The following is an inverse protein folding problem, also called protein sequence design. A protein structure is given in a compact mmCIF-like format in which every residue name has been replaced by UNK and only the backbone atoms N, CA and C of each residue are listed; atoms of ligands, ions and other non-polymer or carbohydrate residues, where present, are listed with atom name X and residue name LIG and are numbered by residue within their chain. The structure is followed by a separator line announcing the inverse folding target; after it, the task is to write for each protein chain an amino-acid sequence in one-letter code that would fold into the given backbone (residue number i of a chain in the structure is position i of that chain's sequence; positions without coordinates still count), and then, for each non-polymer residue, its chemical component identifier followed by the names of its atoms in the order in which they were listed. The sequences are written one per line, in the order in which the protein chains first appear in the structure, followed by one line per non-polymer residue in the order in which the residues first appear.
data_IF_781793666377
#
_entry.id   IF_781793666377
#
_cell.length_a   1.000
_cell.length_b   1.000
_cell.length_c   1.000
_cell.angle_alpha   90.00
_cell.angle_beta   90.00
_cell.angle_gamma   90.00
#
_symmetry.space_group_name_H-M   'P 1'
#
loop_
_entity.id
_entity.type
_entity.pdbx_description
1 polymer ?
#
# COMPACT_ATOMS: atom_id res chain seq x y z
N UNK A 1 -9.27 20.08 -23.39
CA UNK A 1 -7.84 20.59 -23.80
C UNK A 1 -8.04 21.66 -24.49
N UNK A 2 -7.69 22.87 -25.13
CA UNK A 2 -7.72 23.82 -25.15
C UNK A 2 -8.34 23.97 -26.91
N UNK A 3 -8.73 24.00 -27.48
CA UNK A 3 -9.68 23.93 -28.88
C UNK A 3 -9.00 25.05 -29.51
N UNK A 4 -9.18 26.19 -29.01
CA UNK A 4 -8.35 27.70 -29.32
C UNK A 4 -7.36 27.43 -30.21
N UNK A 5 -6.30 26.77 -30.44
CA UNK A 5 -4.81 26.27 -30.84
C UNK A 5 -4.74 25.32 -31.91
N UNK A 6 -5.91 24.06 -31.72
CA UNK A 6 -5.71 23.07 -32.49
C UNK A 6 -4.24 21.89 -32.07
N UNK A 7 -3.78 22.01 -31.40
CA UNK A 7 -2.56 21.33 -30.85
C UNK A 7 -3.07 20.00 -30.57
N UNK A 8 -2.77 19.20 -31.13
CA UNK A 8 -3.01 17.24 -31.23
C UNK A 8 -2.31 17.19 -29.31
N UNK A 9 -3.08 16.36 -28.88
CA UNK A 9 -2.48 15.51 -27.55
C UNK A 9 -1.85 14.61 -27.75
N UNK A 10 -0.47 14.55 -27.27
CA UNK A 10 0.48 13.49 -27.06
C UNK A 10 -0.32 13.05 -25.93
N UNK A 11 0.11 11.18 -26.41
CA UNK A 11 0.86 10.02 -25.19
C UNK A 11 1.48 10.45 -24.06
N UNK A 12 2.45 11.35 -23.77
CA UNK A 12 2.83 12.14 -22.76
C UNK A 12 1.54 13.02 -21.83
N UNK A 13 1.40 13.96 -22.74
CA UNK A 13 0.16 14.64 -22.08
C UNK A 13 -1.04 13.94 -21.78
N UNK A 14 -1.27 13.08 -22.45
CA UNK A 14 -2.52 12.12 -21.52
C UNK A 14 -2.74 11.34 -20.34
N UNK A 15 -1.06 11.27 -20.60
CA UNK A 15 -0.46 9.89 -19.22
C UNK A 15 -0.03 10.84 -18.14
N UNK A 16 0.20 12.43 -18.09
CA UNK A 16 0.34 13.42 -17.29
C UNK A 16 -1.03 13.76 -16.80
N UNK A 17 -1.89 14.02 -17.45
CA UNK A 17 -3.52 14.15 -16.76
C UNK A 17 -3.82 12.98 -15.75
N UNK A 18 -3.65 12.00 -16.68
CA UNK A 18 -4.44 10.71 -16.00
C UNK A 18 -3.56 10.35 -14.84
N UNK A 19 -2.30 10.83 -14.71
CA UNK A 19 -1.54 10.11 -13.66
C UNK A 19 -1.77 11.99 -12.65
N UNK A 20 -2.14 13.02 -12.53
CA UNK A 20 -2.82 13.75 -11.59
C UNK A 20 -3.89 13.58 -10.93
N UNK A 21 -4.93 13.23 -12.20
CA UNK A 21 -6.30 12.86 -11.67
C UNK A 21 -6.07 11.32 -10.96
N UNK A 22 -5.40 10.70 -10.80
CA UNK A 22 -4.97 9.18 -10.49
C UNK A 22 -4.22 10.19 -9.08
N UNK A 23 -3.01 10.69 -8.96
CA UNK A 23 -2.74 11.06 -7.79
C UNK A 23 -3.56 11.91 -7.10
N UNK A 24 -4.58 12.34 -7.13
CA UNK A 24 -5.88 13.16 -6.76
C UNK A 24 -6.15 12.03 -5.60
N UNK A 25 -6.10 10.46 -5.77
CA UNK A 25 -7.34 9.52 -4.96
C UNK A 25 -8.68 9.79 -4.58
N UNK A 26 -9.47 10.89 -4.99
CA UNK A 26 -10.43 11.28 -4.80
C UNK A 26 -11.45 10.34 -6.12
N UNK A 27 -11.98 9.79 -5.59
CA UNK A 27 -12.95 8.79 -6.52
C UNK A 27 -13.49 9.03 -7.73
N UNK A 28 -13.88 10.75 -8.01
CA UNK A 28 -14.26 11.27 -8.63
C UNK A 28 -12.86 11.33 -10.02
N UNK A 29 -11.84 12.09 -9.31
CA UNK A 29 -10.86 12.13 -10.58
C UNK A 29 -10.21 10.84 -10.44
N UNK A 30 -10.21 9.81 -10.27
CA UNK A 30 -10.08 8.55 -10.20
C UNK A 30 -10.59 8.22 -11.13
N UNK A 31 -12.14 8.29 -11.42
CA UNK A 31 -12.99 7.98 -12.24
C UNK A 31 -12.66 8.54 -14.17
N UNK A 32 -12.43 9.84 -13.55
CA UNK A 32 -12.00 10.57 -14.78
C UNK A 32 -10.26 10.56 -15.73
N UNK A 33 -9.40 9.70 -14.66
CA UNK A 33 -8.55 9.19 -15.11
C UNK A 33 -9.01 8.13 -16.06
N UNK A 34 -9.76 7.02 -15.56
CA UNK A 34 -9.98 6.04 -16.25
C UNK A 34 -11.07 6.27 -17.56
N UNK A 35 -11.73 7.55 -17.47
CA UNK A 35 -12.48 8.02 -18.24
C UNK A 35 -11.51 8.53 -19.64
N UNK A 36 -10.72 9.52 -19.18
CA UNK A 36 -9.12 10.24 -20.38
C UNK A 36 -8.58 8.93 -20.84
N UNK A 37 -8.38 7.92 -20.27
CA UNK A 37 -7.63 6.70 -20.72
C UNK A 37 -8.70 5.94 -22.07
N UNK A 38 -10.14 5.97 -21.40
CA UNK A 38 -10.76 5.28 -22.58
C UNK A 38 -10.96 6.29 -23.73
N UNK A 39 -10.91 7.27 -23.89
CA UNK A 39 -11.09 8.49 -24.47
C UNK A 39 -9.72 8.69 -25.33
N UNK A 40 -8.72 8.40 -24.82
CA UNK A 40 -7.81 8.20 -25.47
C UNK A 40 -7.71 6.92 -26.01
N UNK A 41 -7.65 5.72 -26.04
CA UNK A 41 -8.10 4.56 -26.92
C UNK A 41 -9.41 4.80 -27.90
N UNK A 42 -10.36 4.99 -27.86
CA UNK A 42 -11.46 5.18 -28.94
C UNK A 42 -11.85 6.02 -29.03
N UNK A 43 -11.95 7.54 -28.64
CA UNK A 43 -11.45 8.22 -30.13
C UNK A 43 -10.85 8.93 -30.91
N UNK A 44 -9.57 8.38 -30.94
CA UNK A 44 -8.42 8.45 -32.00
C UNK A 44 -8.33 7.16 -32.83
N UNK A 45 -9.39 6.66 -32.84
CA UNK A 45 -8.72 5.15 -33.71
C UNK A 45 -9.19 5.52 -35.17
N UNK A 46 -8.14 5.12 -36.22
CA UNK A 46 -8.17 4.98 -38.00
C UNK A 46 -8.80 4.67 -38.44
N UNK A 47 -9.46 4.34 -39.53
CA UNK A 47 -10.90 3.21 -40.36
C UNK A 47 -10.11 1.86 -40.24
N UNK A 48 -9.08 1.36 -40.24
CA UNK A 48 -8.48 0.14 -40.08
C UNK A 48 -8.81 -0.28 -38.45
N UNK A 49 -8.80 0.69 -37.37
CA UNK A 49 -8.57 0.06 -35.94
C UNK A 49 -7.58 0.67 -34.71
N UNK A 50 -6.82 1.12 -35.63
CA UNK A 50 -5.82 1.08 -34.76
C UNK A 50 -5.35 2.72 -34.33
N UNK A 51 -5.50 2.37 -32.72
CA UNK A 51 -5.14 3.54 -31.86
C UNK A 51 -3.76 4.50 -32.53
N UNK A 52 -4.29 5.91 -32.60
CA UNK A 52 -3.43 6.90 -32.67
C UNK A 52 -2.65 7.29 -31.26
N UNK A 53 -2.65 6.74 -30.17
CA UNK A 53 -2.13 7.23 -28.86
C UNK A 53 -2.29 5.47 -28.10
N UNK A 54 -0.98 4.62 -28.51
CA UNK A 54 -1.20 3.14 -28.03
C UNK A 54 -1.30 3.80 -26.53
N UNK A 55 -1.33 2.63 -25.33
CA UNK A 55 -1.05 3.03 -24.03
C UNK A 55 0.24 2.39 -23.91
N UNK A 56 0.70 3.18 -23.06
CA UNK A 56 2.58 3.20 -22.71
C UNK A 56 2.34 2.37 -21.24
N UNK A 57 3.68 1.88 -20.97
CA UNK A 57 3.77 1.41 -19.59
C UNK A 57 3.90 2.64 -18.39
N UNK A 58 3.76 4.33 -18.85
CA UNK A 58 3.43 5.22 -17.91
C UNK A 58 1.90 4.64 -17.72
N UNK A 59 1.06 4.71 -18.39
CA UNK A 59 -0.56 4.82 -18.49
C UNK A 59 -1.21 3.97 -17.93
N UNK A 60 -0.46 2.53 -17.66
CA UNK A 60 -0.89 1.51 -16.67
C UNK A 60 -0.37 2.11 -15.56
N UNK A 61 0.72 2.49 -15.22
CA UNK A 61 1.49 2.75 -14.00
C UNK A 61 -0.01 3.80 -13.74
N UNK A 62 -0.13 4.60 -14.44
CA UNK A 62 -0.76 5.96 -13.56
C UNK A 62 -2.48 5.29 -13.44
N UNK A 63 -2.50 4.30 -13.67
CA UNK A 63 -4.07 4.03 -13.88
C UNK A 63 -3.83 3.04 -12.41
N UNK A 64 -3.13 1.99 -12.43
CA UNK A 64 -2.77 1.46 -11.05
C UNK A 64 -2.32 2.34 -9.98
N UNK A 65 -1.19 3.60 -10.16
CA UNK A 65 -1.79 4.67 -9.15
C UNK A 65 -3.10 5.23 -8.56
N UNK A 66 -4.20 5.44 -9.65
CA UNK A 66 -5.53 5.60 -9.24
C UNK A 66 -6.05 4.43 -8.68
N UNK A 67 -6.18 2.94 -9.21
CA UNK A 67 -6.57 1.83 -8.80
C UNK A 67 -6.14 1.57 -7.13
N UNK A 68 -5.29 1.95 -6.92
CA UNK A 68 -4.87 1.08 -5.59
C UNK A 68 -5.56 2.36 -4.06
N UNK A 69 -5.67 3.53 -4.51
CA UNK A 69 -5.97 4.46 -3.80
C UNK A 69 -7.27 4.64 -3.38
N UNK A 70 -7.99 4.00 -4.56
CA UNK A 70 -9.87 3.46 -4.52
C UNK A 70 -10.05 2.04 -4.04
N UNK A 71 -8.79 1.40 -3.54
CA UNK A 71 -8.71 -0.15 -3.54
C UNK A 71 -9.66 -0.67 -4.69
N UNK A 72 -9.79 -0.33 -5.87
CA UNK A 72 -10.51 -1.11 -7.28
C UNK A 72 -9.82 -2.48 -7.37
N UNK A 73 -9.72 -3.48 -6.89
CA UNK A 73 -9.15 -4.49 -7.19
C UNK A 73 -9.88 -5.54 -8.79
N UNK A 74 -11.04 -4.85 -9.07
CA UNK A 74 -11.92 -5.72 -10.18
C UNK A 74 -10.55 -4.92 -11.66
N UNK A 75 -10.52 -3.62 -11.61
CA UNK A 75 -9.62 -2.60 -12.63
C UNK A 75 -7.72 -3.34 -12.20
N UNK A 76 -7.71 -3.42 -11.05
CA UNK A 76 -6.51 -3.99 -11.21
C UNK A 76 -5.85 -5.38 -11.66
N UNK A 77 -6.83 -6.28 -11.47
CA UNK A 77 -6.75 -7.24 -12.07
C UNK A 77 -7.24 -7.33 -13.61
N UNK A 78 -8.10 -7.03 -14.07
CA UNK A 78 -8.15 -6.40 -15.52
C UNK A 78 -6.99 -5.82 -16.11
N UNK A 79 -6.12 -4.62 -15.58
CA UNK A 79 -4.97 -4.56 -15.83
C UNK A 79 -3.56 -5.36 -16.20
N UNK A 80 -3.95 -6.18 -15.00
CA UNK A 80 -2.80 -7.35 -15.14
C UNK A 80 -2.73 -8.28 -16.40
N UNK A 81 -3.77 -8.52 -16.27
CA UNK A 81 -4.40 -9.63 -17.34
C UNK A 81 -4.57 -9.10 -19.21
N UNK A 82 -4.71 -7.69 -19.13
CA UNK A 82 -4.25 -6.78 -20.26
C UNK A 82 -2.52 -7.00 -20.42
N UNK A 83 -2.18 -6.63 -19.57
CA UNK A 83 -0.87 -6.25 -19.31
C UNK A 83 0.38 -7.99 -19.74
N UNK A 84 -0.31 -9.17 -19.15
CA UNK A 84 -0.03 -10.18 -19.06
C UNK A 84 -0.09 -10.80 -20.97
N UNK A 85 -1.43 -10.50 -21.63
CA UNK A 85 -2.02 -10.93 -22.98
C UNK A 85 -1.45 -9.92 -24.20
N UNK A 86 -1.03 -8.50 -23.75
CA UNK A 86 -0.60 -7.94 -24.52
C UNK A 86 1.05 -8.10 -24.83
N UNK A 87 1.58 -8.79 -24.51
CA UNK A 87 3.21 -9.37 -24.73
C UNK A 87 3.04 -10.58 -26.05
N UNK A 88 1.51 -11.14 -26.16
CA UNK A 88 1.03 -12.15 -27.07
C UNK A 88 0.74 -11.83 -28.74
N UNK A 89 0.01 -9.92 -28.56
CA UNK A 89 -0.82 -9.58 -29.50
C UNK A 89 -0.12 -9.30 -30.89
N UNK A 90 -0.18 -9.88 -31.97
CA UNK A 90 0.04 -9.63 -33.33
C UNK A 90 0.43 -7.50 -33.19
N UNK A 91 -0.29 -7.39 -32.92
CA UNK A 91 -0.69 -5.70 -33.28
C UNK A 91 0.40 -4.76 -32.70
N UNK A 92 0.48 -5.35 -31.72
CA UNK A 92 2.34 -4.35 -31.16
C UNK A 92 3.48 -4.81 -32.15
N UNK A 93 3.69 -4.81 -33.08
CA UNK A 93 4.67 -5.46 -34.09
C UNK A 93 5.92 -4.64 -34.41
N UNK A 94 5.58 -3.29 -33.69
CA UNK A 94 6.55 -2.21 -33.65
C UNK A 94 7.92 -2.48 -32.76
N UNK A 95 9.32 -3.25 -32.73
CA UNK A 95 10.08 -3.50 -32.31
C UNK A 95 10.37 -2.42 -30.96
N UNK A 96 9.94 -1.20 -30.83
CA UNK A 96 10.04 -0.33 -29.98
C UNK A 96 8.76 -0.51 -28.89
N UNK A 97 7.54 -1.10 -29.18
CA UNK A 97 6.14 -1.27 -28.23
C UNK A 97 6.32 -2.39 -27.78
N UNK A 98 7.26 -3.67 -27.55
CA UNK A 98 7.21 -4.71 -26.65
C UNK A 98 8.03 -4.77 -25.90
N UNK A 99 8.99 -3.49 -25.68
CA UNK A 99 9.76 -3.38 -24.83
C UNK A 99 8.96 -2.81 -23.49
N UNK A 100 7.71 -1.50 -23.71
CA UNK A 100 7.23 -0.68 -23.18
C UNK A 100 6.64 -1.50 -22.50
N UNK A 101 6.20 -2.51 -22.71
CA UNK A 101 5.06 -3.26 -21.70
C UNK A 101 5.64 -4.44 -20.81
N UNK A 102 6.72 -4.61 -20.77
CA UNK A 102 7.05 -5.61 -19.71
C UNK A 102 6.65 -5.26 -18.55
N UNK A 103 6.01 -6.52 -17.75
CA UNK A 103 5.80 -6.56 -16.42
C UNK A 103 6.94 -6.38 -15.65
N UNK A 104 7.10 -5.05 -14.61
CA UNK A 104 8.35 -5.03 -14.25
C UNK A 104 7.71 -4.80 -12.39
N UNK A 105 9.06 -4.63 -11.23
CA UNK A 105 9.09 -4.69 -10.13
C UNK A 105 7.82 -3.53 -9.74
N UNK A 106 7.77 -2.23 -10.43
CA UNK A 106 7.02 -1.03 -10.09
C UNK A 106 5.71 -1.43 -10.34
N UNK A 107 5.28 -2.12 -11.19
CA UNK A 107 3.57 -2.53 -12.02
C UNK A 107 3.28 -3.77 -10.44
N UNK A 108 4.30 -4.56 -10.26
CA UNK A 108 3.53 -5.51 -9.58
C UNK A 108 3.53 -5.05 -8.27
N UNK A 109 4.72 -3.82 -7.77
CA UNK A 109 4.34 -2.85 -6.00
C UNK A 109 3.08 -1.96 -6.23
N UNK A 110 2.66 -1.65 -7.27
CA UNK A 110 1.27 -0.84 -7.57
C UNK A 110 0.10 -2.13 -7.46
N UNK A 111 0.35 -3.20 -7.90
CA UNK A 111 -0.72 -4.02 -7.95
C UNK A 111 -0.87 -4.73 -6.54
N UNK A 112 0.17 -5.21 -5.50
CA UNK A 112 0.05 -5.40 -3.68
C UNK A 112 -0.27 -4.09 -3.34
N UNK A 113 0.05 -3.20 -3.42
CA UNK A 113 -0.63 -2.06 -2.87
C UNK A 113 -2.11 -2.24 -3.26
N UNK A 114 -2.61 -2.08 -4.27
CA UNK A 114 -3.94 -2.30 -4.50
C UNK A 114 -4.49 -3.44 -3.98
N UNK A 115 -4.06 -4.98 -3.93
CA UNK A 115 -4.86 -5.68 -2.92
C UNK A 115 -4.85 -5.72 -1.52
N UNK A 116 -3.63 -5.03 -1.30
CA UNK A 116 -3.73 -4.43 0.73
C UNK A 116 -4.49 -3.26 0.66
N UNK A 117 -4.75 -2.20 -0.21
CA UNK A 117 -5.82 -1.36 -0.01
C UNK A 117 -7.51 -2.08 -0.30
N UNK A 118 -7.43 -3.02 -0.63
CA UNK A 118 -8.99 -3.32 -1.46
C UNK A 118 -9.74 -3.68 0.20
N UNK A 119 -11.21 -3.45 -0.11
CA UNK A 119 -11.88 -3.94 1.22
C UNK A 119 -12.91 -4.95 0.47
N UNK A 120 -12.76 -6.47 0.65
CA UNK A 120 -13.38 -7.17 0.47
C UNK A 120 -14.84 -7.22 0.96
N UNK A 121 -16.01 -7.28 0.00
CA UNK A 121 -17.49 -6.82 0.39
C UNK A 121 -18.05 -8.40 1.25
N UNK A 122 -17.74 -8.34 2.37
CA UNK A 122 -18.16 -9.30 3.45
C UNK A 122 -19.40 -9.12 3.84
N UNK A 123 -20.64 -9.68 3.32
CA UNK A 123 -21.69 -9.36 3.46
C UNK A 123 -22.20 -10.37 4.38
N UNK A 124 -22.12 -10.51 6.03
CA UNK A 124 -22.51 -11.30 6.96
C UNK A 124 -23.67 -12.09 6.75
N UNK A 125 -25.17 -11.54 6.46
CA UNK A 125 -26.20 -11.67 5.74
C UNK A 125 -26.36 -12.77 4.84
N UNK A 126 -25.14 -12.70 3.64
CA UNK A 126 -24.65 -13.61 2.63
C UNK A 126 -24.39 -15.31 2.94
N UNK A 127 -23.72 -15.13 4.01
CA UNK A 127 -23.71 -16.75 4.45
C UNK A 127 -24.84 -17.24 5.10
N UNK A 128 -25.43 -18.25 4.15
CA UNK A 128 -26.43 -19.24 4.15
C UNK A 128 -26.10 -20.09 5.07
N UNK A 129 -26.32 -19.81 6.93
CA UNK A 129 -25.85 -20.87 7.69
C UNK A 129 -26.04 -22.51 7.43
N UNK A 130 -25.79 -23.44 6.49
CA UNK A 130 -25.91 -24.67 6.74
C UNK A 130 -26.04 -25.27 8.10
N UNK A 131 -26.97 -25.12 8.90
CA UNK A 131 -26.91 -25.74 10.05
C UNK A 131 -26.98 -26.72 10.52
N UNK A 132 -26.56 -28.02 9.84
CA UNK A 132 -26.82 -29.01 10.75
C UNK A 132 -26.54 -29.67 11.75
N UNK A 133 -27.85 -30.05 12.50
CA UNK A 133 -27.85 -31.09 13.40
C UNK A 133 -29.46 -31.62 13.55
N UNK A 134 -29.49 -33.13 13.44
CA UNK A 134 -30.77 -33.57 13.51
C UNK A 134 -31.36 -34.06 14.83
N UNK A 135 -32.55 -33.74 15.44
CA UNK A 135 -33.34 -34.65 15.65
C UNK A 135 -34.76 -34.76 16.48
N UNK A 136 -35.85 -35.57 16.05
CA UNK A 136 -36.70 -35.16 17.11
C UNK A 136 -38.01 -33.98 16.80
N UNK A 137 -38.64 -33.73 16.24
CA UNK A 137 -40.15 -33.66 15.94
C UNK A 137 -41.26 -33.38 16.99
N UNK A 138 -42.65 -33.38 16.23
CA UNK A 138 -43.55 -32.89 17.42
C UNK A 138 -44.15 -31.44 17.17
N UNK A 139 -44.87 -30.44 17.02
CA UNK A 139 -46.33 -31.18 16.09
C UNK A 139 -47.61 -30.27 16.00
N UNK A 140 -48.38 -30.82 14.88
CA UNK A 140 -49.72 -30.08 14.45
C UNK A 140 -49.05 -28.34 14.05
N UNK A 141 -50.16 -27.79 13.07
CA UNK A 141 -50.81 -28.57 12.09
C UNK A 141 -51.98 -27.61 11.37
N UNK A 142 -52.76 -28.14 10.46
CA UNK A 142 -53.92 -26.99 9.73
C UNK A 142 -53.51 -25.50 9.09
N UNK A 143 -53.49 -25.22 8.22
CA UNK A 143 -54.03 -25.63 6.73
C UNK A 143 -53.95 -23.96 6.08
N UNK A 144 -54.55 -24.28 4.36
CA UNK A 144 -54.35 -25.37 3.17
C UNK A 144 -53.54 -25.31 2.20
N UNK A 145 -53.63 -25.93 1.11
CA UNK A 145 -54.28 -26.45 -0.10
C UNK A 145 -54.71 -24.53 -0.97
N UNK A 146 -54.58 -24.78 -2.10
CA UNK A 146 -54.26 -25.51 -3.18
C UNK A 146 -53.76 -24.68 -4.25
N UNK A 147 -53.40 -25.00 -5.66
CA UNK A 147 -53.12 -26.52 -6.11
C UNK A 147 -51.39 -26.02 -6.85
N UNK A 148 -51.13 -26.34 -7.72
CA UNK A 148 -51.37 -27.26 -8.78
C UNK A 148 -50.29 -27.81 -9.55
N UNK A 149 -50.18 -28.42 -11.00
CA UNK A 149 -49.87 -29.83 -11.44
C UNK A 149 -47.84 -29.26 -12.33
N UNK A 150 -46.89 -30.39 -11.43
CA UNK A 150 -45.95 -31.36 -12.26
C UNK A 150 -45.77 -30.94 -13.71
N UNK A 151 -44.97 -31.63 -14.43
CA UNK A 151 -43.72 -33.04 -13.44
C UNK A 151 -42.08 -32.52 -13.84
N UNK A 152 -41.38 -33.89 -13.16
CA UNK A 152 -40.36 -34.05 -13.48
C UNK A 152 -39.99 -34.80 -14.75
N UNK A 153 -38.76 -35.57 -14.93
CA UNK A 153 -37.97 -36.41 -13.79
C UNK A 153 -36.39 -36.06 -13.27
N UNK A 154 -36.90 -36.55 -12.48
CA UNK A 154 -34.85 -36.75 -11.85
C UNK A 154 -33.99 -38.18 -12.11
N UNK A 155 -33.03 -38.59 -12.32
CA UNK A 155 -32.27 -39.55 -12.73
C UNK A 155 -30.85 -38.99 -11.31
N UNK A 156 -30.59 -40.15 -10.44
CA UNK A 156 -29.10 -39.88 -10.08
C UNK A 156 -29.20 -41.08 -8.91
N UNK A 157 -27.58 -41.25 -8.85
CA UNK A 157 -26.93 -42.70 -8.29
C UNK A 157 -25.90 -42.01 -7.36
N UNK A 158 -25.88 -42.22 -5.83
CA UNK A 158 -24.59 -41.94 -5.17
C UNK A 158 -23.50 -43.15 -4.74
N UNK A 159 -22.66 -43.19 -4.58
CA UNK A 159 -21.61 -43.76 -3.62
C UNK A 159 -20.11 -43.33 -3.72
N UNK A 160 -18.91 -43.37 -3.35
CA UNK A 160 -18.91 -43.43 -1.62
C UNK A 160 -17.61 -43.24 -1.52
N UNK A 161 -17.29 -43.03 -0.07
CA UNK A 161 -16.07 -41.79 1.19
C UNK A 161 -14.86 -42.55 1.21
N UNK A 162 -14.03 -41.79 0.91
CA UNK A 162 -12.41 -41.94 1.54
C UNK A 162 -11.87 -41.63 0.25
N UNK A 163 -10.95 -40.78 0.44
CA UNK A 163 -9.48 -40.42 0.36
C UNK A 163 -9.34 -38.90 1.11
N UNK A 164 -8.12 -38.66 2.19
CA UNK A 164 -7.32 -37.06 2.22
C UNK A 164 -5.96 -37.76 2.92
N UNK A 165 -5.00 -36.85 2.79
CA UNK A 165 -5.04 -35.72 1.67
C UNK A 165 -3.37 -35.82 0.46
N UNK A 166 -3.35 -35.23 -0.08
CA UNK A 166 -1.91 -34.03 -0.42
C UNK A 166 -2.36 -32.90 -1.26
N UNK A 167 -1.56 -32.03 -0.81
CA UNK A 167 -0.93 -30.66 -1.61
C UNK A 167 -1.44 -30.37 -3.07
N UNK A 168 -1.73 -29.40 -3.91
CA UNK A 168 -1.30 -28.44 -4.61
C UNK A 168 -2.77 -27.90 -5.21
N UNK A 169 -2.84 -26.91 -4.30
CA UNK A 169 -4.06 -25.52 -4.92
C UNK A 169 -3.56 -25.05 -6.37
N UNK A 170 -3.68 -25.59 -7.41
CA UNK A 170 -3.66 -25.04 -8.64
C UNK A 170 -5.12 -23.64 -8.51
N UNK A 171 -4.33 -22.46 -7.72
CA UNK A 171 -5.61 -21.11 -7.67
C UNK A 171 -5.48 -20.60 -8.68
N UNK A 172 -6.26 -20.95 -9.87
CA UNK A 172 -7.01 -20.37 -11.07
C UNK A 172 -7.33 -18.83 -10.92
N UNK A 173 -6.76 -17.85 -11.14
CA UNK A 173 -7.30 -16.61 -11.01
C UNK A 173 -9.19 -16.54 -11.56
N UNK A 174 -9.86 -16.30 -10.38
CA UNK A 174 -11.49 -16.49 -10.75
C UNK A 174 -12.01 -15.23 -11.67
N UNK A 175 -12.95 -15.27 -12.50
CA UNK A 175 -13.50 -13.90 -12.73
C UNK A 175 -14.26 -13.08 -11.89
N UNK A 176 -14.89 -13.57 -10.37
CA UNK A 176 -15.17 -12.43 -9.36
C UNK A 176 -14.11 -12.04 -8.48
N UNK A 177 -14.11 -10.94 -8.38
CA UNK A 177 -12.97 -10.34 -7.60
C UNK A 177 -13.19 -11.19 -5.76
N UNK A 178 -12.43 -11.47 -5.13
CA UNK A 178 -12.50 -12.40 -3.92
C UNK A 178 -13.16 -11.88 -2.83
N UNK A 179 -14.49 -12.32 -2.24
CA UNK A 179 -14.91 -11.65 -1.29
C UNK A 179 -14.86 -12.15 0.37
N UNK A 180 -13.16 -12.66 0.03
CA UNK A 180 -12.55 -12.65 1.84
C UNK A 180 -11.34 -12.49 2.31
N UNK A 181 -11.00 -11.66 2.77
CA UNK A 181 -9.63 -11.44 3.17
C UNK A 181 -8.76 -12.51 3.09
N UNK A 182 -8.90 -13.86 3.22
CA UNK A 182 -8.52 -14.79 3.20
C UNK A 182 -8.49 -15.32 1.74
N UNK A 183 -9.01 -14.60 1.26
CA UNK A 183 -9.22 -15.13 -0.54
C UNK A 183 -8.14 -13.96 -1.34
N UNK A 184 -7.80 -12.94 -0.86
CA UNK A 184 -7.01 -11.94 -1.11
C UNK A 184 -5.95 -11.97 -1.06
N UNK A 185 -5.25 -12.80 -0.26
CA UNK A 185 -4.09 -13.17 0.61
C UNK A 185 -3.65 -14.36 -0.68
N UNK A 186 -4.18 -15.70 -0.31
CA UNK A 186 -4.60 -16.80 -0.82
C UNK A 186 -4.42 -16.26 -2.74
N UNK A 187 -4.95 -15.24 -3.07
CA UNK A 187 -4.44 -14.70 -4.63
C UNK A 187 -3.10 -14.18 -4.76
N UNK A 188 -3.15 -13.20 -3.50
CA UNK A 188 -1.78 -12.52 -3.53
C UNK A 188 -0.64 -13.61 -3.43
N UNK A 189 -0.56 -14.47 -2.81
CA UNK A 189 0.63 -15.72 -2.38
C UNK A 189 0.78 -16.69 -3.90
N UNK A 190 -0.43 -16.88 -4.80
CA UNK A 190 -0.48 -17.16 -5.85
C UNK A 190 -0.07 -16.77 -6.63
N UNK A 191 -0.31 -15.03 -6.80
CA UNK A 191 0.52 -13.99 -7.97
C UNK A 191 2.03 -14.31 -7.43
N UNK A 192 2.38 -14.05 -6.63
CA UNK A 192 3.96 -13.92 -6.03
C UNK A 192 4.28 -15.47 -6.41
N UNK A 193 4.21 -16.50 -6.49
CA UNK A 193 4.14 -17.75 -6.61
C UNK A 193 4.71 -17.59 -8.04
N UNK A 194 3.99 -17.10 -8.89
CA UNK A 194 4.02 -16.98 -10.04
C UNK A 194 5.82 -16.06 -10.22
N UNK A 195 5.66 -14.95 -9.53
CA UNK A 195 6.52 -14.50 -9.67
C UNK A 195 7.87 -14.90 -9.45
N UNK A 196 7.94 -15.81 -8.07
CA UNK A 196 8.71 -16.79 -8.03
C UNK A 196 9.50 -17.81 -9.11
N UNK A 197 8.30 -18.54 -9.67
CA UNK A 197 8.59 -19.79 -10.54
C UNK A 197 8.86 -19.13 -11.70
N UNK A 198 8.92 -17.71 -12.06
CA UNK A 198 9.61 -17.29 -13.83
C UNK A 198 11.44 -17.05 -13.27
N UNK A 199 11.38 -16.75 -12.24
CA UNK A 199 12.53 -16.04 -11.68
C UNK A 199 13.79 -17.13 -11.30
N UNK A 200 13.12 -18.07 -10.90
CA UNK A 200 14.07 -18.94 -10.08
C UNK A 200 14.71 -20.03 -10.87
N UNK A 201 15.65 -19.97 -11.71
CA UNK A 201 15.63 -21.20 -12.46
C UNK A 201 16.14 -22.65 -12.74
N UNK A 202 15.65 -22.64 -11.37
CA UNK A 202 16.22 -24.59 -11.17
C UNK A 202 14.83 -25.39 -10.19
N UNK A 203 13.88 -25.03 -10.72
CA UNK A 203 12.52 -26.00 -10.59
C UNK A 203 12.79 -26.69 -11.80
N UNK A 204 12.73 -28.22 -11.67
CA UNK A 204 12.65 -29.01 -13.17
C UNK A 204 11.22 -29.38 -13.21
N UNK A 205 11.27 -29.12 -14.72
CA UNK A 205 9.76 -28.93 -15.45
C UNK A 205 9.59 -30.28 -15.49
N UNK A 206 8.24 -31.00 -14.90
CA UNK A 206 7.99 -31.86 -15.17
C UNK A 206 7.19 -31.82 -16.62
N UNK A 207 7.55 -32.79 -17.02
CA UNK A 207 6.81 -32.56 -18.87
C UNK A 207 5.39 -33.48 -18.87
N UNK A 208 4.42 -32.22 -18.49
CA UNK A 208 3.29 -33.35 -18.74
C UNK A 208 2.88 -32.64 -20.73
N UNK A 209 2.67 -33.88 -21.13
CA UNK A 209 2.54 -33.76 -22.71
C UNK A 209 2.01 -33.01 -23.70
N UNK A 210 1.04 -32.91 -22.84
CA UNK A 210 -0.53 -32.16 -23.96
C UNK A 210 -1.26 -30.66 -23.51
N UNK A 211 -0.10 -30.36 -22.57
CA UNK A 211 -0.46 -28.34 -22.74
C UNK A 211 0.51 -27.44 -23.86
N UNK A 212 0.11 -27.16 -24.83
CA UNK A 212 0.96 -26.25 -25.84
C UNK A 212 0.60 -24.87 -25.67
N UNK A 213 1.59 -24.54 -24.71
CA UNK A 213 1.97 -23.01 -24.37
C UNK A 213 3.06 -23.08 -23.98
N UNK A 214 4.25 -22.32 -24.98
CA UNK A 214 5.50 -22.86 -24.69
C UNK A 214 5.95 -21.67 -23.91
N UNK A 215 6.29 -21.75 -22.78
CA UNK A 215 5.99 -21.27 -21.59
C UNK A 215 6.34 -20.22 -20.86
N UNK A 216 5.87 -18.78 -21.36
CA UNK A 216 6.55 -17.44 -21.71
C UNK A 216 6.73 -16.73 -20.24
N UNK A 217 7.80 -16.77 -19.85
CA UNK A 217 8.14 -16.06 -18.43
C UNK A 217 7.45 -14.59 -18.24
N UNK A 218 6.01 -14.51 -18.14
CA UNK A 218 5.35 -13.19 -18.03
C UNK A 218 5.75 -12.14 -17.11
N UNK A 219 6.49 -12.81 -15.94
CA UNK A 219 7.17 -12.14 -14.98
C UNK A 219 8.85 -11.85 -15.49
N UNK A 220 9.16 -12.12 -15.99
CA UNK A 220 10.77 -12.16 -16.37
C UNK A 220 11.12 -10.67 -16.09
N UNK A 221 10.63 -9.63 -16.40
CA UNK A 221 11.14 -8.23 -15.81
C UNK A 221 10.99 -7.43 -14.38
N UNK A 222 10.49 -8.62 -13.42
CA UNK A 222 9.65 -8.54 -11.67
C UNK A 222 11.86 -8.69 -11.35
N UNK A 223 11.98 -7.72 -11.02
CA UNK A 223 13.29 -7.68 -9.74
C UNK A 223 12.91 -8.04 -8.06
N UNK A 224 13.42 -8.95 -7.53
CA UNK A 224 13.01 -9.04 -6.19
C UNK A 224 13.86 -8.12 -5.27
N UNK A 225 13.11 -6.56 -4.67
CA UNK A 225 13.43 -5.67 -4.34
C UNK A 225 13.22 -5.81 -2.90
N UNK A 226 13.57 -4.54 -2.32
CA UNK A 226 12.99 -4.62 -0.78
C UNK A 226 11.43 -4.21 -0.92
N UNK A 227 11.48 -3.18 -1.79
CA UNK A 227 10.28 -2.59 -2.09
C UNK A 227 9.26 -3.13 -2.96
N UNK A 228 9.29 -4.56 -3.73
CA UNK A 228 8.19 -5.04 -3.84
C UNK A 228 8.26 -6.19 -2.59
N UNK A 229 9.03 -6.63 -1.99
CA UNK A 229 9.00 -7.71 -0.52
C UNK A 229 8.13 -6.67 0.01
N UNK A 230 8.22 -4.97 0.72
CA UNK A 230 7.05 -4.87 1.12
C UNK A 230 5.77 -4.53 0.54
N UNK A 231 5.53 -4.17 -0.46
CA UNK A 231 4.50 -3.93 -0.96
C UNK A 231 3.72 -5.54 -0.84
N UNK A 232 4.03 -6.40 -0.97
CA UNK A 232 3.77 -7.75 -0.53
C UNK A 232 2.93 -8.28 0.67
N UNK A 233 4.61 -8.01 1.48
CA UNK A 233 3.94 -7.66 3.17
C UNK A 233 2.51 -6.58 3.45
N UNK A 234 2.59 -5.52 2.78
CA UNK A 234 1.57 -4.90 2.76
C UNK A 234 0.19 -5.30 2.72
N UNK A 235 0.14 -6.98 2.49
CA UNK A 235 -1.21 -7.52 1.67
C UNK A 235 -1.65 -8.21 2.78
N UNK A 236 -0.24 -9.22 3.78
CA UNK A 236 -0.59 -9.64 4.78
C UNK A 236 -0.61 -8.63 6.08
N UNK A 237 -0.24 -7.65 6.35
CA UNK A 237 -0.87 -6.74 7.51
C UNK A 237 -2.08 -6.27 7.34
N UNK A 238 -3.06 -5.87 5.97
CA UNK A 238 -4.09 -5.34 5.94
C UNK A 238 -4.99 -6.83 5.90
N UNK A 239 -4.61 -7.90 5.92
CA UNK A 239 -5.56 -8.78 5.53
C UNK A 239 -5.59 -10.36 6.71
N UNK A 240 -4.14 -10.64 6.89
CA UNK A 240 -3.98 -11.69 7.82
C UNK A 240 -3.79 -11.26 9.13
N UNK A 241 -3.64 -12.46 10.21
CA UNK A 241 -3.81 -12.27 11.71
C UNK A 241 -2.12 -11.96 12.05
N UNK A 242 -1.89 -11.22 12.42
CA UNK A 242 -0.57 -10.90 13.66
C UNK A 242 0.41 -11.61 13.53
N UNK A 243 0.31 -13.22 13.77
CA UNK A 243 1.22 -14.51 13.74
C UNK A 243 1.69 -14.90 12.27
N UNK A 244 0.98 -15.08 11.09
CA UNK A 244 1.04 -14.93 9.49
C UNK A 244 1.75 -13.65 9.70
N UNK A 245 1.18 -12.40 9.46
CA UNK A 245 2.03 -11.47 9.18
C UNK A 245 3.66 -11.52 9.95
N UNK A 246 3.88 -11.82 10.94
CA UNK A 246 5.49 -11.88 11.91
C UNK A 246 5.95 -12.89 11.29
N UNK A 247 5.36 -14.55 10.83
CA UNK A 247 5.76 -15.82 10.04
C UNK A 247 6.29 -15.12 8.66
N UNK A 248 5.69 -14.84 7.77
CA UNK A 248 6.04 -14.04 6.45
C UNK A 248 7.27 -13.13 6.59
N UNK A 249 7.13 -12.14 7.50
CA UNK A 249 8.38 -10.98 7.42
C UNK A 249 9.81 -11.97 8.38
N UNK A 250 9.87 -13.30 8.89
CA UNK A 250 10.66 -13.75 9.49
C UNK A 250 11.84 -14.53 8.07
N UNK A 251 10.59 -14.54 7.17
CA UNK A 251 11.05 -16.13 6.03
C UNK A 251 11.69 -15.22 4.96
N UNK A 252 10.61 -14.07 4.27
CA UNK A 252 10.81 -13.98 3.09
C UNK A 252 11.88 -13.49 2.60
N UNK A 253 12.56 -12.13 3.36
CA UNK A 253 13.96 -11.80 3.29
C UNK A 253 15.10 -12.64 3.50
N UNK A 254 15.18 -13.75 4.13
CA UNK A 254 16.55 -15.03 3.88
C UNK A 254 15.69 -15.67 3.02
N UNK A 255 15.11 -16.57 2.39
CA UNK A 255 14.40 -17.19 1.49
C UNK A 255 15.29 -16.62 -0.08
N UNK A 256 14.35 -15.56 -0.23
CA UNK A 256 15.01 -14.46 -1.30
C UNK A 256 16.53 -13.52 -1.58
N UNK A 257 16.79 -13.91 -0.19
CA UNK A 257 18.29 -13.02 -0.33
C UNK A 257 18.39 -11.86 -0.41
N UNK A 258 17.48 -10.93 0.11
CA UNK A 258 16.96 -9.64 -0.13
C UNK A 258 17.09 -9.01 1.11
N UNK A 259 17.78 -7.66 1.47
CA UNK A 259 18.01 -7.33 2.64
C UNK A 259 16.70 -6.09 3.35
N UNK A 260 16.33 -6.32 4.12
CA UNK A 260 15.46 -5.77 4.66
C UNK A 260 16.05 -3.86 4.88
N UNK A 261 14.94 -3.19 4.20
CA UNK A 261 15.48 -1.77 4.66
C UNK A 261 14.37 -1.20 5.55
N UNK A 262 14.36 0.01 5.49
CA UNK A 262 14.28 1.09 6.98
C UNK A 262 12.55 1.17 6.92
N UNK A 263 11.87 0.91 5.60
CA UNK A 263 10.54 0.93 5.70
C UNK A 263 10.04 -0.36 5.62
N UNK A 264 11.01 -2.17 5.63
CA UNK A 264 10.76 -3.02 5.92
C UNK A 264 10.18 -3.29 7.87
N UNK A 265 10.84 -1.93 8.64
CA UNK A 265 11.15 -2.03 9.72
C UNK A 265 9.78 -1.67 10.33
N UNK A 266 9.57 -0.08 9.75
CA UNK A 266 8.32 1.02 9.77
C UNK A 266 6.79 -0.21 9.93
N UNK A 267 6.93 -0.64 8.78
CA UNK A 267 5.54 -1.25 8.55
C UNK A 267 4.97 -2.60 9.21
N UNK A 268 6.08 -2.99 9.82
CA UNK A 268 5.76 -4.08 10.77
C UNK A 268 5.69 -3.57 12.25
N UNK A 269 6.67 -2.52 12.54
CA UNK A 269 5.80 -1.77 13.79
C UNK A 269 4.89 -1.06 13.80
N UNK A 270 4.09 -0.65 12.93
CA UNK A 270 2.59 -0.12 12.61
C UNK A 270 1.90 -0.98 12.65
N UNK A 271 2.07 -2.55 11.89
CA UNK A 271 1.10 -3.53 11.93
C UNK A 271 1.10 -3.63 13.88
N UNK A 272 1.81 -4.05 14.49
CA UNK A 272 2.46 -4.28 15.66
C UNK A 272 1.31 -3.03 16.60
N UNK A 273 1.47 -2.11 15.80
CA UNK A 273 0.93 -0.69 16.98
C UNK A 273 -0.73 -0.09 16.30
N UNK A 274 -0.92 -1.22 15.48
CA UNK A 274 -2.21 -1.34 15.07
C UNK A 274 -3.10 -2.27 15.58
N UNK A 275 -2.32 -3.33 16.43
CA UNK A 275 -3.10 -4.73 16.30
C UNK A 275 -4.58 -4.55 17.44
N UNK A 276 -5.26 -5.36 17.19
CA UNK A 276 -6.56 -5.44 17.71
C UNK A 276 -6.13 -5.96 19.14
N UNK A 277 -7.38 -6.01 20.46
CA UNK A 277 -6.80 -5.98 21.47
C UNK A 277 -6.39 -7.81 21.72
N UNK A 278 -6.84 -8.76 21.23
CA UNK A 278 -6.40 -10.22 21.80
C UNK A 278 -5.20 -10.71 20.59
N UNK A 279 -4.86 -9.53 19.52
CA UNK A 279 -3.44 -9.86 19.08
C UNK A 279 -2.36 -9.17 19.96
N UNK A 280 -2.12 -7.96 20.95
CA UNK A 280 -1.21 -7.24 21.62
C UNK A 280 -0.26 -8.67 22.45
N UNK A 281 -0.45 -9.35 22.61
CA UNK A 281 0.46 -10.06 23.41
C UNK A 281 1.19 -10.92 22.52
N UNK A 282 0.86 -11.12 21.21
CA UNK A 282 1.78 -11.92 20.12
C UNK A 282 2.53 -10.78 19.28
N UNK A 283 1.67 -9.37 19.00
CA UNK A 283 2.45 -7.96 18.77
C UNK A 283 3.18 -7.52 19.20
N UNK A 284 3.45 -7.55 20.84
CA UNK A 284 4.47 -7.01 21.43
C UNK A 284 6.12 -7.73 21.39
N UNK A 285 6.35 -9.07 21.55
CA UNK A 285 7.61 -10.00 21.02
C UNK A 285 7.83 -9.39 19.95
N UNK A 286 7.08 -9.30 18.69
CA UNK A 286 7.50 -9.06 17.49
C UNK A 286 8.00 -7.67 17.35
N UNK A 287 7.02 -6.72 18.06
CA UNK A 287 7.77 -5.24 18.34
C UNK A 287 8.97 -5.46 18.63
N UNK A 288 9.50 -6.39 19.53
CA UNK A 288 10.78 -5.65 20.29
C UNK A 288 11.97 -6.49 19.56
N UNK A 289 11.71 -7.61 18.95
CA UNK A 289 12.36 -8.01 17.85
C UNK A 289 12.85 -7.12 16.52
N UNK A 290 11.56 -6.61 16.09
CA UNK A 290 11.45 -5.46 14.88
C UNK A 290 12.66 -4.41 15.43
N UNK A 291 12.17 -4.12 16.87
CA UNK A 291 12.66 -2.67 17.07
C UNK A 291 14.42 -3.25 17.42
N UNK A 292 14.69 -4.23 17.67
CA UNK A 292 16.03 -4.72 17.72
C UNK A 292 16.65 -4.14 16.75
N UNK A 293 16.25 -4.79 15.89
CA UNK A 293 16.51 -5.10 14.09
C UNK A 293 16.73 -3.47 13.82
N UNK A 294 16.20 -2.70 14.05
CA UNK A 294 15.71 -1.47 13.86
C UNK A 294 16.96 -1.01 14.41
N UNK A 295 16.57 -1.05 15.70
CA UNK A 295 18.05 0.08 16.52
C UNK A 295 19.60 0.32 15.88
N UNK A 296 19.75 -1.26 15.51
CA UNK A 296 20.93 -1.87 14.63
C UNK A 296 20.99 -0.96 13.48
N UNK A 297 20.15 -0.94 12.39
CA UNK A 297 19.84 0.05 11.55
C UNK A 297 19.80 1.27 11.05
N UNK A 298 19.51 1.76 12.70
CA UNK A 298 19.51 3.51 12.88
C UNK A 298 20.78 3.94 13.47
N UNK A 299 21.07 3.46 14.29
CA UNK A 299 22.47 3.88 14.62
C UNK A 299 24.05 3.35 13.37
N UNK A 300 23.66 2.45 12.93
CA UNK A 300 25.02 2.62 11.98
C UNK A 300 24.54 3.73 11.04
N UNK A 301 25.66 4.43 11.17
CA UNK A 301 26.26 5.92 10.32
C UNK A 301 25.71 6.04 8.63
N UNK A 302 26.31 4.45 8.41
CA UNK A 302 26.10 4.24 6.97
C UNK A 302 24.79 4.35 6.23
N UNK A 303 23.64 4.38 7.35
CA UNK A 303 22.38 4.26 6.88
C UNK A 303 21.49 5.51 7.30
N UNK A 304 22.08 5.79 8.46
CA UNK A 304 21.73 7.45 8.62
C UNK A 304 21.14 8.49 7.58
N UNK A 305 21.97 7.84 6.73
CA UNK A 305 21.59 9.72 5.25
C UNK A 305 20.80 8.79 4.40
N UNK A 306 20.15 7.47 4.27
CA UNK A 306 19.74 6.69 3.45
C UNK A 306 18.30 6.46 3.79
N UNK A 307 18.10 6.31 4.95
CA UNK A 307 16.27 7.15 5.28
C UNK A 307 15.79 8.27 6.20
N UNK A 308 14.73 8.81 5.20
CA UNK A 308 14.52 9.94 5.75
C UNK A 308 13.88 10.09 7.09
N UNK A 309 13.79 11.26 7.55
CA UNK A 309 13.76 11.42 9.04
C UNK A 309 12.05 10.94 9.63
N UNK A 310 11.04 11.24 8.71
CA UNK A 310 9.56 10.36 8.51
C UNK A 310 9.73 8.86 9.33
N UNK A 311 10.51 8.19 8.70
CA UNK A 311 10.88 6.76 9.22
C UNK A 311 11.48 6.55 10.60
N UNK A 312 11.76 7.77 10.84
CA UNK A 312 12.38 7.30 12.49
C UNK A 312 11.01 7.96 13.59
N UNK A 313 10.41 9.16 12.63
CA UNK A 313 9.18 9.69 13.87
C UNK A 313 8.22 8.47 13.56
N UNK A 314 7.77 7.60 12.41
CA UNK A 314 7.19 6.69 12.31
C UNK A 314 7.36 5.21 13.43
N UNK A 315 8.38 4.55 12.88
CA UNK A 315 8.92 4.28 13.89
C UNK A 315 8.88 4.09 15.52
N UNK A 316 9.45 5.37 16.15
CA UNK A 316 9.15 5.65 17.40
C UNK A 316 7.73 5.61 17.96
N UNK A 317 7.31 6.67 16.87
CA UNK A 317 5.65 6.78 17.08
C UNK A 317 5.25 5.13 17.49
N UNK A 318 5.32 4.07 16.76
CA UNK A 318 4.67 2.99 16.37
C UNK A 318 5.19 2.39 17.78
N UNK A 319 6.92 2.27 18.24
CA UNK A 319 7.30 2.01 19.31
C UNK A 319 6.28 2.58 20.63
N UNK A 320 6.39 3.75 20.70
CA UNK A 320 5.61 4.33 21.93
C UNK A 320 4.16 3.70 22.33
N UNK A 321 3.47 3.90 20.41
CA UNK A 321 1.99 3.32 20.87
C UNK A 321 1.96 2.08 21.15
N UNK A 322 2.86 0.95 21.06
CA UNK A 322 2.90 -0.76 21.36
C UNK A 322 2.38 -0.84 22.63
N UNK A 323 3.56 0.03 23.44
CA UNK A 323 4.23 0.09 24.24
C UNK A 323 3.06 0.46 25.06
N UNK A 324 2.27 1.94 25.16
CA UNK A 324 0.96 2.15 25.50
C UNK A 324 -0.29 1.48 25.26
N UNK A 325 -0.41 0.92 24.38
CA UNK A 325 -1.38 -0.25 24.03
C UNK A 325 -1.01 -1.76 24.86
N UNK A 326 -0.46 -2.03 25.44
CA UNK A 326 0.47 -2.98 26.52
C UNK A 326 0.15 -2.24 27.90
N UNK A 327 0.23 -0.97 28.18
CA UNK A 327 -0.12 -0.79 29.29
C UNK A 327 1.01 -0.18 30.34
N UNK A 328 2.15 -0.30 29.46
CA UNK A 328 3.53 -0.05 30.78
C UNK A 328 3.66 1.19 29.83
N UNK A 329 3.39 2.16 30.25
CA UNK A 329 3.49 3.43 30.52
C UNK A 329 4.76 4.34 30.95
N UNK A 330 5.78 3.82 31.46
CA UNK A 330 7.31 3.95 32.07
C UNK A 330 8.28 3.75 30.80
N UNK A 331 7.91 2.33 30.17
CA UNK A 331 8.86 2.07 28.97
C UNK A 331 8.38 3.35 27.88
N UNK A 332 7.00 3.02 27.50
CA UNK A 332 6.74 4.43 27.14
C UNK A 332 7.14 5.53 26.66
N UNK A 333 7.03 6.48 28.36
CA UNK A 333 7.57 7.27 28.71
C UNK A 333 9.57 7.31 28.15
N UNK A 334 9.84 6.38 28.55
CA UNK A 334 11.40 5.86 28.44
C UNK A 334 11.79 6.07 27.35
N UNK A 335 10.96 5.47 26.10
CA UNK A 335 10.40 5.76 24.61
C UNK A 335 10.73 7.09 24.35
N UNK A 336 9.78 7.93 24.64
CA UNK A 336 9.90 9.72 24.14
C UNK A 336 11.09 10.44 24.88
N UNK A 337 11.68 9.95 25.98
CA UNK A 337 13.13 10.60 26.67
C UNK A 337 14.18 10.00 25.78
N UNK A 338 14.45 9.12 25.30
CA UNK A 338 15.38 8.41 24.83
C UNK A 338 15.38 9.29 23.32
N UNK A 339 14.01 9.38 22.54
CA UNK A 339 13.30 10.06 21.16
C UNK A 339 14.19 11.30 21.31
N UNK A 340 13.52 12.14 22.67
CA UNK A 340 13.91 13.63 23.14
C UNK A 340 14.99 13.73 23.29
N UNK A 341 16.31 13.12 23.55
CA UNK A 341 17.60 13.15 24.04
C UNK A 341 18.13 12.92 22.28
N UNK A 342 17.93 11.92 21.73
CA UNK A 342 18.41 11.50 20.14
C UNK A 342 18.12 12.56 19.51
N UNK A 343 17.03 13.43 19.26
CA UNK A 343 16.48 14.05 18.40
C UNK A 343 15.78 15.07 19.06
N UNK A 344 17.01 16.21 19.80
CA UNK A 344 16.42 17.10 20.69
C UNK A 344 15.51 18.56 19.97
N UNK A 345 14.39 18.75 20.18
CA UNK A 345 14.08 19.92 19.79
C UNK A 345 14.62 21.37 19.20
N UNK A 346 15.66 21.36 20.03
CA UNK A 346 17.19 22.36 19.03
C UNK A 346 17.01 22.37 17.99
N UNK A 347 17.41 20.84 17.48
CA UNK A 347 17.81 21.19 16.00
C UNK A 347 17.18 21.32 15.16
N UNK A 348 15.47 21.35 15.45
CA UNK A 348 14.65 21.36 13.96
C UNK A 348 14.84 22.88 14.06
N UNK A 349 15.01 23.84 14.75
CA UNK A 349 15.14 25.36 14.47
C UNK A 349 16.17 25.77 13.11
N UNK A 350 16.74 24.73 13.49
CA UNK A 350 18.25 25.10 12.44
C UNK A 350 17.54 25.19 10.56
N UNK A 351 17.56 25.95 10.22
CA UNK A 351 16.55 25.72 8.80
C UNK A 351 17.90 25.39 7.88
N UNK A 352 17.86 24.66 7.19
CA UNK A 352 18.55 24.56 5.75
C UNK A 352 18.67 25.94 4.78
N UNK A 353 20.03 26.02 4.39
CA UNK A 353 20.25 27.37 3.04
C UNK A 353 19.05 27.03 2.43
N UNK A 354 18.57 28.22 1.72
CA UNK A 354 17.76 28.34 0.21
C UNK A 354 18.89 28.11 -0.56
N UNK A 355 18.41 27.05 -1.55
CA UNK A 355 19.01 26.69 -2.80
C UNK A 355 18.58 27.85 -3.90
N UNK A 356 19.89 28.42 -3.76
CA UNK A 356 19.25 29.62 -4.78
C UNK A 356 18.54 29.56 -6.26
N UNK A 357 18.16 28.57 -6.51
CA UNK A 357 17.20 28.61 -7.99
C UNK A 357 16.08 28.33 -6.99
N UNK A 358 15.37 28.26 -6.20
CA UNK A 358 14.23 28.49 -5.35
C UNK A 358 13.06 29.93 -5.65
N UNK A 359 13.98 30.53 -6.85
CA UNK A 359 13.42 31.65 -6.62
C UNK A 359 12.35 32.11 -7.95
N UNK A 360 11.25 32.27 -7.22
CA UNK A 360 9.67 32.06 -7.60
C UNK A 360 9.00 32.49 -6.79
N UNK A 361 9.51 33.22 -5.50
CA UNK A 361 8.35 34.02 -4.64
C UNK A 361 8.45 35.49 -4.83
N UNK A 362 7.40 35.92 -5.77
CA UNK A 362 7.13 36.99 -5.81
C UNK A 362 6.48 37.97 -4.44
N UNK A 363 7.60 38.10 -3.61
CA UNK A 363 7.15 39.33 -2.59
C UNK A 363 7.18 40.62 -3.10
N UNK A 364 5.46 41.02 -3.28
CA UNK A 364 5.47 42.21 -3.50
C UNK A 364 5.78 43.25 -2.24
N UNK A 365 6.78 43.99 -2.59
CA UNK A 365 7.60 45.29 -1.27
C UNK A 365 6.48 46.07 -0.98
N UNK A 366 5.80 46.20 0.00
CA UNK A 366 4.69 47.57 0.20
C UNK A 366 4.55 47.76 1.40
N UNK A 367 4.27 48.86 1.79
CA UNK A 367 4.58 49.04 3.75
C UNK A 367 3.64 48.64 4.30
N UNK A 368 2.22 47.51 3.98
CA UNK A 368 1.38 47.10 4.56
C UNK A 368 1.37 45.60 3.70
N UNK A 369 1.33 44.74 3.86
CA UNK A 369 1.48 43.25 2.84
C UNK A 369 0.03 42.92 2.86
N UNK A 370 -0.80 43.54 1.78
CA UNK A 370 -2.47 43.58 1.80
C UNK A 370 -2.56 42.44 1.09
N UNK A 371 -1.84 41.48 0.40
CA UNK A 371 -2.77 39.99 0.71
C UNK A 371 -1.63 38.71 0.41
N UNK A 372 -1.21 38.36 1.58
CA UNK A 372 -0.66 37.10 1.88
C UNK A 372 -0.91 35.81 0.89
N UNK A 373 -0.86 36.02 -0.44
CA UNK A 373 -0.78 34.87 -1.47
C UNK A 373 0.12 33.51 -0.39
N UNK A 374 0.16 32.72 -0.06
CA UNK A 374 0.36 31.64 0.57
C UNK A 374 -0.17 30.26 -0.75
N UNK A 375 0.21 30.26 -1.58
CA UNK A 375 0.36 29.54 -2.67
C UNK A 375 0.47 27.92 -1.42
N UNK A 376 -0.53 26.85 -2.06
CA UNK A 376 -0.71 25.61 -1.02
C UNK A 376 0.16 24.52 -1.47
N UNK A 377 0.67 24.94 -2.32
CA UNK A 377 2.21 24.66 -2.75
C UNK A 377 3.68 25.30 -2.14
N UNK A 378 3.56 24.93 -0.83
CA UNK A 378 4.96 24.81 0.17
C UNK A 378 5.56 23.50 -0.15
N UNK A 379 6.61 23.34 -1.15
CA UNK A 379 7.62 22.37 -0.88
C UNK A 379 7.84 21.84 -0.03
N UNK A 380 7.64 20.46 0.55
CA UNK A 380 7.89 19.79 1.44
C UNK A 380 9.80 19.93 2.19
N UNK A 381 9.91 20.63 3.35
CA UNK A 381 11.18 21.17 3.86
C UNK A 381 11.21 19.13 4.45
N UNK A 382 12.22 18.55 3.42
CA UNK A 382 12.45 17.13 3.61
C UNK A 382 13.80 17.01 4.53
N UNK A 383 14.48 18.53 5.03
CA UNK A 383 15.52 19.08 6.08
C UNK A 383 15.47 18.92 7.44
N UNK A 384 13.79 18.57 7.46
CA UNK A 384 13.42 18.79 9.02
C UNK A 384 14.17 17.24 9.99
N UNK A 385 14.23 17.62 10.85
CA UNK A 385 14.80 16.32 11.68
C UNK A 385 13.50 15.64 12.13
N UNK A 386 14.04 14.66 13.01
CA UNK A 386 12.34 13.84 13.61
C UNK A 386 12.23 14.56 14.88
N UNK A 387 10.49 14.48 14.46
CA UNK A 387 9.88 15.70 15.74
C UNK A 387 8.80 14.67 16.31
N UNK A 388 8.53 14.54 17.11
CA UNK A 388 7.18 13.84 18.09
C UNK A 388 5.94 15.21 17.74
N UNK A 389 4.80 14.44 17.37
CA UNK A 389 3.47 15.85 17.29
C UNK A 389 2.72 14.97 19.00
N UNK A 390 1.71 15.79 18.79
CA UNK A 390 0.40 15.64 19.39
C UNK A 390 -0.38 14.07 19.57
N UNK A 391 -0.58 14.50 17.87
CA UNK A 391 -1.02 12.63 17.44
C UNK A 391 -0.84 11.22 17.24
N UNK A 392 1.17 11.78 17.90
CA UNK A 392 1.93 10.22 17.79
C UNK A 392 1.36 10.08 19.31
N UNK A 393 1.71 11.01 20.20
CA UNK A 393 1.51 11.35 22.11
C UNK A 393 0.23 11.13 22.41
N UNK A 394 -0.84 10.97 21.30
CA UNK A 394 -2.12 11.13 21.97
C UNK A 394 -2.31 10.36 22.95
N UNK A 395 -2.64 9.16 22.61
CA UNK A 395 -3.03 7.62 23.15
C UNK A 395 -1.92 7.40 24.51
N UNK A 396 -0.77 7.88 24.56
CA UNK A 396 0.30 7.91 26.15
C UNK A 396 -0.57 9.01 26.97
N UNK A 397 -0.74 10.53 26.83
CA UNK A 397 -1.66 11.38 27.12
C UNK A 397 -2.85 10.82 28.02
N UNK A 398 -3.96 10.47 26.86
CA UNK A 398 -5.02 9.69 27.61
C UNK A 398 -4.31 8.53 28.03
N UNK A 399 -3.51 7.39 27.92
CA UNK A 399 -3.82 6.80 29.15
C UNK A 399 -2.75 7.40 30.74
N UNK A 400 -2.13 8.19 30.74
CA UNK A 400 -1.19 8.66 31.58
C UNK A 400 -2.02 9.42 32.37
N UNK A 401 -3.47 10.49 31.92
CA UNK A 401 -4.55 11.70 32.32
C UNK A 401 -5.37 10.37 33.20
N UNK A 402 -5.67 9.03 32.34
CA UNK A 402 -6.35 8.09 33.29
C UNK A 402 -5.62 7.45 34.70
N UNK A 403 -3.88 7.46 34.44
CA UNK A 403 -3.49 6.67 35.74
C UNK A 403 -2.97 8.24 36.97
N UNK A 404 -3.42 9.35 36.22
CA UNK A 404 -3.57 10.63 37.42
C UNK A 404 -1.86 10.55 37.24
N UNK A 405 -1.00 10.87 36.39
CA UNK A 405 0.65 10.91 36.43
C UNK A 405 0.73 12.55 35.70
N UNK A 406 0.52 13.55 36.98
CA UNK A 406 0.81 15.03 36.43
C UNK A 406 1.77 15.42 36.10
N UNK A 407 2.78 14.78 36.01
CA UNK A 407 4.07 15.45 36.24
C UNK A 407 4.62 14.80 34.91
N UNK A 408 4.21 13.68 34.61
CA UNK A 408 4.89 12.85 32.91
C UNK A 408 3.87 13.39 32.06
N UNK A 409 1.93 13.93 32.39
CA UNK A 409 1.84 15.00 31.70
C UNK A 409 2.12 16.31 31.36
N UNK A 410 2.67 16.39 32.09
CA UNK A 410 3.12 18.45 32.09
C UNK A 410 4.57 17.90 31.20
N UNK A 411 5.65 16.88 30.89
CA UNK A 411 6.58 16.24 30.47
C UNK A 411 6.49 16.40 28.92
N UNK A 412 5.15 15.32 28.66
CA UNK A 412 4.66 14.85 27.49
C UNK A 412 3.89 16.66 26.51
N UNK A 413 3.43 17.76 27.44
CA UNK A 413 2.58 18.99 26.98
C UNK A 413 3.73 20.03 26.72
N UNK A 414 5.25 19.86 27.97
CA UNK A 414 6.35 20.11 27.09
C UNK A 414 7.21 20.00 25.78
N UNK A 415 7.03 18.51 26.17
CA UNK A 415 7.98 18.15 24.13
C UNK A 415 7.52 18.52 23.52
N UNK A 416 5.76 18.54 23.10
CA UNK A 416 5.30 18.39 21.97
C UNK A 416 5.38 20.14 21.99
N UNK A 417 5.07 21.01 23.16
CA UNK A 417 5.00 22.83 22.41
C UNK A 417 6.65 22.84 22.35
N UNK A 418 7.80 22.09 22.89
CA UNK A 418 8.89 22.44 21.92
C UNK A 418 9.50 22.11 21.02
N UNK A 419 9.02 20.61 20.24
CA UNK A 419 8.90 20.88 19.07
C UNK A 419 7.84 21.54 18.27
N UNK A 420 7.03 22.05 18.50
CA UNK A 420 6.04 22.87 17.69
C UNK A 420 6.86 24.27 17.65
N UNK A 421 7.55 24.95 18.97
CA UNK A 421 8.10 26.59 19.16
C UNK A 421 9.20 26.40 18.15
N UNK A 422 9.70 24.69 18.10
CA UNK A 422 11.09 24.75 17.28
C UNK A 422 10.37 24.95 15.40
N UNK A 423 9.22 24.35 15.24
CA UNK A 423 9.06 24.52 13.88
C UNK A 423 8.47 25.63 13.71
N UNK A 424 8.09 26.57 14.38
CA UNK A 424 7.77 28.11 14.39
C UNK A 424 8.17 28.96 14.12
N UNK A 425 9.74 28.84 15.04
CA UNK A 425 11.78 29.41 15.12
C UNK A 425 11.53 29.30 13.26
N UNK A 426 11.79 27.55 13.00
CA UNK A 426 12.19 26.85 11.71
C UNK A 426 11.56 28.19 10.75
N UNK A 427 10.32 27.99 10.43
CA UNK A 427 9.48 28.44 9.48
C UNK A 427 9.67 29.88 9.58
N UNK A 428 9.75 30.60 10.67
CA UNK A 428 10.40 32.23 10.57
C UNK A 428 11.26 32.56 10.64
N UNK A 429 12.53 31.52 10.37
CA UNK A 429 14.40 31.82 10.10
C UNK A 429 14.59 31.39 8.15
N UNK A 430 13.51 30.38 7.84
CA UNK A 430 12.91 30.18 6.54
C UNK A 430 12.68 31.04 5.48
N UNK A 431 11.27 31.60 6.53
CA UNK A 431 10.73 33.06 5.80
C UNK A 431 12.00 34.50 5.20
N UNK A 432 12.41 34.32 6.67
CA UNK A 432 13.67 35.44 6.63
C UNK A 432 15.18 35.44 6.41
N UNK A 433 15.51 34.20 5.94
CA UNK A 433 16.63 33.45 5.19
C UNK A 433 16.94 33.81 3.86
N UNK A 434 18.59 34.29 3.61
CA UNK A 434 18.62 35.16 2.24
C UNK A 434 19.03 33.61 1.34
N UNK A 435 18.82 33.37 -0.31
CA UNK A 435 19.41 32.91 -1.22
C UNK A 435 20.91 32.55 -0.13
N UNK A 436 21.38 31.10 -0.57
CA UNK A 436 22.71 30.89 -0.33
C UNK A 436 23.51 31.69 -1.76
N UNK A 437 24.98 31.44 -1.63
CA UNK A 437 25.31 31.54 -2.97
C UNK A 437 25.54 30.41 -4.13
N UNK A 438 25.65 30.03 -4.84
CA UNK A 438 25.38 28.87 -6.02
C UNK A 438 26.80 27.79 -5.62
N UNK A 439 26.85 26.46 -5.22
CA UNK A 439 27.45 25.18 -4.60
C UNK A 439 26.90 24.21 -5.77
#
# INVERSE_FOLDING_TARGET
MTVDHSIQPSVGAYNAVILVCARSGQKKYVHEAFRLAKEMLDSNRDARGHCAYPPDRQTFIALLEGAKRIGDLGRTRWILAELVNGRSDPWYTGDSGRQDLIINEEIMMHIFHAYAAYKPPFKRGALRFVSERPEAAIGKGQQSQETDSHPGPSSGTPLGPGDLPIEMEASTFSHIPPQTSTEVVAEAKALFGYIKRDLLPNVPRELHPDTFDPVQKKFEGVQLTPRLLNAYLSVYYAHSGIVSSHQLFKTIFPELCVEKNAQSYVEAMERCAMSKKHERDLAFPFAEEVWREWQSTEFDGAHRQRYGARMAERAHSAKIRTLTLLGDLDRALTAVKTFVRDYPPSAVRCAAPKLSMRSTRTMLNAPRPLVRATSSVEVPDDTVPPLLTFTDLEILHHRLVAAGRQGDIAYLKYVCKAYEGALRVRRRMTMHAEPGPDS
#
